data_IF_466878749424
#
_entry.id   IF_466878749424
#
_cell.length_a   1.000
_cell.length_b   1.000
_cell.length_c   1.000
_cell.angle_alpha   90.00
_cell.angle_beta   90.00
_cell.angle_gamma   90.00
#
_symmetry.space_group_name_H-M   'P 1'
#
loop_
_entity.id
_entity.type
_entity.pdbx_description
1 polymer ?
#
# COMPACT_ATOMS: atom_id res chain seq x y z
N UNK A 1 -20.65 12.81 -7.45
CA UNK A 1 -20.03 11.43 -7.70
C UNK A 1 -19.04 10.91 -6.70
N UNK A 2 -17.71 12.33 -6.04
CA UNK A 2 -17.02 11.97 -4.70
C UNK A 2 -17.67 11.47 -3.80
N UNK A 3 -18.78 12.28 -3.01
CA UNK A 3 -19.53 11.87 -1.77
C UNK A 3 -20.14 10.83 -1.77
N UNK A 4 -21.08 10.55 -2.98
CA UNK A 4 -21.33 9.45 -3.15
C UNK A 4 -20.81 7.57 -3.49
N UNK A 5 -19.70 8.35 -3.72
CA UNK A 5 -18.33 7.20 -3.56
C UNK A 5 -17.95 6.90 -2.40
N UNK A 6 -17.80 7.99 -1.70
CA UNK A 6 -17.45 7.84 -0.29
C UNK A 6 -18.62 6.91 0.38
N UNK A 7 -19.75 7.46 0.68
CA UNK A 7 -20.52 6.93 1.37
C UNK A 7 -20.62 4.94 0.18
N UNK A 8 -20.54 4.78 -0.28
CA UNK A 8 -20.39 3.63 -0.72
C UNK A 8 -19.25 3.03 -0.20
N UNK A 9 -18.12 3.31 -0.69
CA UNK A 9 -16.93 2.79 -0.21
C UNK A 9 -16.73 2.70 1.45
N UNK A 10 -17.59 3.70 2.49
CA UNK A 10 -17.42 3.20 4.12
C UNK A 10 -18.73 2.20 4.47
N UNK A 11 -19.97 1.85 3.03
CA UNK A 11 -20.35 0.50 3.32
C UNK A 11 -19.57 -0.54 2.95
N UNK A 12 -18.56 -0.56 1.82
CA UNK A 12 -17.99 -1.37 1.65
C UNK A 12 -17.14 -1.94 2.92
N UNK A 13 -16.47 -0.68 3.61
CA UNK A 13 -15.47 -1.15 4.49
C UNK A 13 -16.51 -1.56 5.93
N UNK A 14 -17.91 -1.17 6.36
CA UNK A 14 -18.53 -1.82 7.41
C UNK A 14 -18.73 -3.16 7.07
N UNK A 15 -18.62 -3.35 5.91
CA UNK A 15 -18.93 -4.96 5.53
C UNK A 15 -17.51 -5.94 5.76
N UNK A 16 -16.50 -5.18 5.42
CA UNK A 16 -15.06 -5.89 5.77
C UNK A 16 -15.24 -7.44 6.93
N UNK A 17 -15.30 -6.84 7.94
CA UNK A 17 -15.62 -7.94 8.84
C UNK A 17 -16.41 -9.13 8.55
N UNK A 18 -17.53 -8.98 8.23
CA UNK A 18 -18.12 -9.95 7.58
C UNK A 18 -18.51 -10.50 6.28
N UNK A 19 -17.44 -9.79 5.52
CA UNK A 19 -17.38 -10.27 4.20
C UNK A 19 -17.34 -11.69 3.22
N UNK A 20 -16.84 -12.27 4.41
CA UNK A 20 -16.90 -13.92 3.73
C UNK A 20 -18.16 -14.35 3.79
N UNK A 21 -19.07 -13.46 4.94
CA UNK A 21 -21.03 -14.11 5.59
C UNK A 21 -21.80 -13.21 4.79
N UNK A 22 -22.70 -12.68 5.82
CA UNK A 22 -23.49 -11.65 5.67
C UNK A 22 -23.57 -10.34 4.81
N UNK A 23 -21.75 -9.93 5.28
CA UNK A 23 -21.50 -8.84 4.73
C UNK A 23 -20.84 -8.64 3.11
N UNK A 24 -21.13 -10.07 2.70
CA UNK A 24 -20.43 -9.82 1.08
C UNK A 24 -20.91 -9.59 0.29
N UNK A 25 -22.59 -9.63 0.17
CA UNK A 25 -22.92 -8.53 -0.68
C UNK A 25 -23.01 -7.07 -0.72
N UNK A 26 -23.08 -6.46 0.41
CA UNK A 26 -23.04 -5.37 0.74
C UNK A 26 -21.63 -4.73 0.08
N UNK A 27 -20.65 -5.58 0.71
CA UNK A 27 -19.24 -5.20 0.21
C UNK A 27 -19.48 -5.10 -1.43
N UNK A 28 -19.94 -6.48 -2.23
CA UNK A 28 -19.56 -6.19 -3.54
C UNK A 28 -20.63 -5.25 -4.12
N UNK A 29 -21.79 -4.92 -3.71
CA UNK A 29 -22.73 -3.56 -4.05
C UNK A 29 -21.90 -2.39 -4.01
N UNK A 30 -21.52 -2.06 -2.87
CA UNK A 30 -20.37 -1.08 -2.61
C UNK A 30 -19.52 -0.68 -3.37
N UNK A 31 -18.77 -1.61 -3.96
CA UNK A 31 -17.70 -1.59 -5.00
C UNK A 31 -17.73 -1.34 -6.06
N UNK A 32 -19.57 -2.22 -6.37
CA UNK A 32 -19.83 -1.67 -7.78
C UNK A 32 -20.23 -0.26 -8.30
N UNK A 33 -21.11 -0.06 -6.92
CA UNK A 33 -21.70 1.35 -7.34
C UNK A 33 -20.20 2.31 -7.40
N UNK A 34 -19.24 2.35 -6.72
CA UNK A 34 -17.78 2.60 -6.74
C UNK A 34 -17.27 2.98 -8.48
N UNK A 35 -17.74 1.75 -9.11
CA UNK A 35 -16.98 1.33 -9.99
C UNK A 35 -18.29 2.17 -10.67
N UNK A 36 -19.15 2.35 -10.77
CA UNK A 36 -20.48 2.57 -11.82
C UNK A 36 -19.57 4.32 -11.95
N UNK A 37 -19.98 4.77 -10.56
CA UNK A 37 -19.61 6.32 -10.14
C UNK A 37 -18.30 6.85 -10.98
N UNK A 38 -17.37 6.29 -10.39
CA UNK A 38 -15.91 6.25 -11.41
C UNK A 38 -16.02 6.63 -13.13
N UNK A 39 -16.32 5.51 -13.60
CA UNK A 39 -17.22 5.41 -15.36
C UNK A 39 -18.01 6.61 -15.57
N UNK A 40 -19.46 7.31 -14.96
CA UNK A 40 -19.91 7.81 -15.14
C UNK A 40 -19.13 9.06 -15.24
N UNK A 41 -18.16 9.54 -13.79
CA UNK A 41 -17.24 10.58 -13.92
C UNK A 41 -16.26 10.60 -15.01
N UNK A 42 -15.86 9.73 -15.43
CA UNK A 42 -14.93 9.50 -16.82
C UNK A 42 -15.81 10.03 -18.04
N UNK A 43 -17.18 9.34 -18.15
CA UNK A 43 -17.53 10.48 -19.17
C UNK A 43 -18.21 11.48 -19.04
N UNK A 44 -18.41 12.16 -17.99
CA UNK A 44 -18.79 13.77 -17.66
C UNK A 44 -17.95 14.95 -17.47
N UNK A 45 -16.17 14.01 -17.10
CA UNK A 45 -15.44 15.09 -17.10
C UNK A 45 -14.07 15.10 -17.99
N UNK A 46 -13.63 14.21 -18.65
CA UNK A 46 -13.26 14.06 -19.84
C UNK A 46 -13.51 14.83 -20.60
N UNK A 47 -12.12 15.98 -20.90
CA UNK A 47 -12.31 16.43 -22.01
C UNK A 47 -11.94 15.86 -23.59
N UNK A 48 -12.77 15.73 -24.55
CA UNK A 48 -12.59 15.27 -25.73
C UNK A 48 -11.07 15.36 -25.98
N UNK A 49 -10.47 13.62 -26.47
CA UNK A 49 -8.79 13.49 -26.60
C UNK A 49 -8.52 13.31 -25.62
N UNK A 50 -8.98 13.88 -24.09
CA UNK A 50 -8.37 14.01 -23.50
C UNK A 50 -7.82 12.50 -23.05
N UNK A 51 -8.17 11.40 -22.32
CA UNK A 51 -8.66 10.19 -22.55
C UNK A 51 -9.49 9.30 -23.22
N UNK A 52 -8.63 8.34 -23.92
CA UNK A 52 -9.21 7.52 -24.68
C UNK A 52 -10.44 6.65 -24.43
N UNK A 53 -11.85 6.53 -24.73
CA UNK A 53 -13.12 5.47 -24.83
C UNK A 53 -12.44 4.79 -24.51
N UNK A 54 -11.74 4.38 -25.38
CA UNK A 54 -11.49 2.84 -25.45
C UNK A 54 -10.82 2.15 -24.11
N UNK A 55 -10.14 3.00 -23.32
CA UNK A 55 -9.04 2.80 -22.41
C UNK A 55 -10.02 2.76 -21.74
N UNK A 56 -11.24 3.89 -21.04
CA UNK A 56 -12.37 3.71 -19.98
C UNK A 56 -12.93 2.50 -20.00
N UNK A 57 -13.32 2.29 -21.32
CA UNK A 57 -14.04 0.92 -21.70
C UNK A 57 -13.35 -0.44 -20.99
N UNK A 58 -12.40 -0.39 -21.59
CA UNK A 58 -11.17 -1.40 -20.95
C UNK A 58 -11.48 -1.68 -19.50
N UNK A 59 -10.71 -0.80 -19.27
CA UNK A 59 -10.10 -0.41 -17.91
C UNK A 59 -12.00 -0.88 -16.72
N UNK A 60 -12.85 -0.12 -17.33
CA UNK A 60 -14.41 -0.48 -17.05
C UNK A 60 -15.20 -1.77 -16.57
N UNK A 61 -15.03 -2.57 -17.58
CA UNK A 61 -14.94 -3.69 -18.26
C UNK A 61 -14.09 -4.99 -17.09
N UNK A 62 -13.34 -4.60 -17.24
CA UNK A 62 -12.45 -5.74 -16.07
C UNK A 62 -13.08 -5.22 -14.87
N UNK A 63 -13.12 -4.46 -14.01
CA UNK A 63 -13.83 -3.90 -12.66
C UNK A 63 -15.29 -4.20 -12.53
N UNK A 64 -16.20 -4.06 -13.45
CA UNK A 64 -16.78 -4.32 -13.66
C UNK A 64 -17.59 -5.77 -13.37
N UNK A 65 -16.51 -6.88 -14.28
CA UNK A 65 -16.01 -8.43 -14.28
C UNK A 65 -16.10 -8.88 -12.48
N UNK A 66 -14.98 -7.76 -12.53
CA UNK A 66 -14.65 -8.29 -10.49
C UNK A 66 -15.37 -8.01 -9.65
N UNK A 67 -16.40 -7.39 -10.16
CA UNK A 67 -17.69 -6.71 -8.96
C UNK A 67 -18.90 -7.90 -8.94
N UNK A 68 -18.73 -8.39 -10.50
CA UNK A 68 -19.65 -9.44 -10.75
C UNK A 68 -19.50 -10.89 -10.34
N UNK A 69 -18.07 -10.96 -10.13
CA UNK A 69 -17.31 -12.19 -9.54
C UNK A 69 -17.61 -12.15 -7.88
N UNK A 70 -17.64 -10.66 -7.28
CA UNK A 70 -17.41 -10.79 -6.34
C UNK A 70 -18.92 -10.44 -5.57
N UNK A 71 -20.17 -10.56 -6.23
CA UNK A 71 -22.06 -10.53 -6.21
C UNK A 71 -21.76 -12.29 -5.86
N UNK A 72 -21.39 -12.63 -7.23
CA UNK A 72 -21.31 -14.41 -7.04
C UNK A 72 -20.65 -15.15 -6.18
N UNK A 73 -19.92 -14.70 -5.54
CA UNK A 73 -19.10 -15.18 -4.34
C UNK A 73 -19.72 -14.81 -3.24
N UNK A 74 -20.83 -14.26 -3.07
CA UNK A 74 -21.08 -13.40 -1.45
C UNK A 74 -22.44 -14.59 -1.81
N UNK A 75 -23.10 -15.08 -2.05
CA UNK A 75 -24.00 -16.07 -2.64
C UNK A 75 -23.25 -18.00 -2.47
N UNK A 76 -21.96 -17.64 -2.24
CA UNK A 76 -21.39 -19.33 -1.68
C UNK A 76 -20.64 -18.90 -0.35
N UNK A 77 -20.28 -20.48 -0.21
CA UNK A 77 -19.49 -20.82 1.29
C UNK A 77 -18.15 -21.16 1.16
N UNK A 78 -17.74 -20.94 2.06
CA UNK A 78 -16.17 -21.83 2.47
C UNK A 78 -14.87 -21.23 1.32
N UNK A 79 -14.50 -22.89 0.69
CA UNK A 79 -13.24 -22.52 0.19
C UNK A 79 -13.70 -21.91 -1.17
N UNK A 80 -15.09 -21.84 -1.70
CA UNK A 80 -15.21 -20.98 -3.03
C UNK A 80 -15.55 -19.95 -2.85
N UNK A 81 -15.84 -19.44 -1.77
CA UNK A 81 -15.66 -17.88 -2.11
C UNK A 81 -14.65 -17.24 -1.43
N UNK A 82 -13.54 -17.87 -1.06
CA UNK A 82 -12.10 -17.49 -1.04
C UNK A 82 -11.39 -17.47 -2.71
N UNK A 83 -12.03 -18.57 -3.11
CA UNK A 83 -11.59 -18.72 -4.59
C UNK A 83 -11.96 -17.24 -5.18
N UNK A 84 -13.16 -17.27 -5.23
CA UNK A 84 -13.71 -16.17 -6.17
C UNK A 84 -13.64 -14.83 -5.65
N UNK A 85 -13.11 -14.35 -4.09
CA UNK A 85 -12.47 -12.98 -3.98
C UNK A 85 -11.20 -13.23 -4.66
N UNK A 86 -10.19 -14.20 -4.14
CA UNK A 86 -9.15 -14.05 -5.10
C UNK A 86 -8.76 -14.02 -6.97
N UNK A 87 -10.09 -14.56 -7.32
CA UNK A 87 -10.55 -14.67 -8.63
C UNK A 87 -10.86 -12.93 -9.06
N UNK A 88 -11.72 -12.26 -8.40
CA UNK A 88 -12.25 -11.19 -8.22
C UNK A 88 -11.28 -10.06 -8.14
N UNK A 89 -9.75 -10.51 -7.22
CA UNK A 89 -8.81 -9.40 -6.93
C UNK A 89 -8.04 -9.80 -8.69
N UNK A 90 -7.96 -10.77 -9.12
CA UNK A 90 -7.08 -11.32 -9.91
C UNK A 90 -7.53 -10.49 -11.59
N UNK A 91 -8.86 -10.75 -11.56
CA UNK A 91 -9.52 -9.95 -12.99
C UNK A 91 -9.09 -8.40 -12.78
N UNK A 92 -9.29 -7.97 -11.89
CA UNK A 92 -9.23 -6.29 -11.00
C UNK A 92 -7.85 -5.94 -11.49
N UNK A 93 -6.84 -7.00 -10.98
CA UNK A 93 -4.98 -6.48 -11.85
C UNK A 93 -4.99 -7.06 -12.78
N UNK A 94 -5.03 -7.69 -13.07
CA UNK A 94 -4.73 -8.01 -14.89
C UNK A 94 -5.72 -7.83 -15.88
N UNK A 95 -6.71 -6.71 -15.31
CA UNK A 95 -7.37 -5.88 -16.40
C UNK A 95 -6.14 -4.80 -17.11
N UNK A 96 -5.79 -4.05 -16.42
CA UNK A 96 -4.65 -2.90 -16.80
C UNK A 96 -3.67 -3.38 -17.25
N UNK A 97 -3.26 -4.69 -17.39
CA UNK A 97 -1.72 -5.57 -17.86
C UNK A 97 -1.93 -5.93 -19.03
N UNK A 98 -3.03 -6.50 -19.27
CA UNK A 98 -3.15 -7.45 -20.10
C UNK A 98 -4.08 -6.12 -21.15
N UNK A 99 -4.86 -5.52 -21.21
CA UNK A 99 -5.81 -4.68 -22.23
C UNK A 99 -4.79 -3.43 -22.40
N UNK A 100 -3.85 -2.78 -21.43
CA UNK A 100 -3.37 -1.80 -21.16
C UNK A 100 -3.54 -0.76 -20.61
N UNK A 101 -2.83 0.36 -20.16
CA UNK A 101 -3.05 1.39 -20.08
C UNK A 101 -2.91 3.04 -21.32
N UNK A 102 -2.47 2.37 -22.31
CA UNK A 102 -2.40 3.68 -23.01
C UNK A 102 -3.48 4.50 -23.47
N UNK A 103 -3.63 5.54 -23.56
CA UNK A 103 -4.68 6.46 -23.95
C UNK A 103 -5.34 7.33 -22.65
N UNK A 104 -4.92 6.84 -21.33
CA UNK A 104 -5.03 7.75 -20.04
C UNK A 104 -3.88 8.73 -20.25
N UNK A 105 -4.85 10.37 -20.02
CA UNK A 105 -4.08 11.48 -19.53
C UNK A 105 -3.93 11.43 -17.84
N UNK A 106 -2.33 11.46 -18.11
CA UNK A 106 -1.49 11.34 -16.40
C UNK A 106 -0.78 12.40 -16.06
N UNK A 107 -1.48 13.75 -15.35
CA UNK A 107 -0.78 14.64 -14.48
C UNK A 107 0.72 14.30 -13.55
N UNK A 108 1.10 14.01 -13.68
CA UNK A 108 2.81 13.44 -12.81
C UNK A 108 2.03 14.08 -11.49
N UNK A 109 2.32 15.19 -11.10
CA UNK A 109 2.27 15.75 -9.72
C UNK A 109 0.84 15.82 -8.98
N UNK A 110 -0.65 15.74 -9.67
CA UNK A 110 -1.46 15.22 -8.96
C UNK A 110 -1.63 14.14 -9.00
N UNK A 111 -1.16 13.04 -10.05
CA UNK A 111 -1.07 11.42 -9.67
C UNK A 111 0.17 11.20 -8.42
N UNK A 112 0.86 11.52 -8.22
CA UNK A 112 1.99 11.46 -7.29
C UNK A 112 1.21 12.08 -5.59
N UNK A 113 0.91 13.54 -5.94
CA UNK A 113 -0.37 13.66 -4.69
C UNK A 113 -0.79 12.99 -4.01
N UNK A 114 -1.76 12.53 -4.98
CA UNK A 114 -3.09 11.59 -4.68
C UNK A 114 -3.06 10.12 -3.87
N UNK A 115 -1.58 9.63 -4.54
CA UNK A 115 -1.16 8.14 -3.72
C UNK A 115 -0.27 8.73 -2.55
N UNK A 116 0.10 9.63 -2.28
CA UNK A 116 1.03 10.67 -1.00
C UNK A 116 -0.03 10.33 -0.48
N UNK A 117 -1.00 10.58 -0.63
CA UNK A 117 -2.52 10.97 0.62
C UNK A 117 -2.68 9.33 0.98
N UNK A 118 -2.87 8.89 0.07
CA UNK A 118 -2.61 7.18 0.40
C UNK A 118 -1.81 6.54 1.78
N UNK A 119 -0.37 6.91 1.30
CA UNK A 119 0.42 7.12 2.23
C UNK A 119 0.35 7.08 3.80
N UNK A 120 -0.22 8.70 3.26
CA UNK A 120 -0.25 9.30 5.22
C UNK A 120 -1.58 8.94 5.48
N UNK A 121 -2.53 8.44 4.70
CA UNK A 121 -3.60 7.65 5.51
C UNK A 121 -2.87 6.49 6.22
N UNK A 122 -2.52 5.64 5.31
CA UNK A 122 -2.16 4.60 5.77
C UNK A 122 -1.39 4.24 7.41
N UNK A 123 -0.29 5.02 7.25
CA UNK A 123 0.40 5.48 8.18
C UNK A 123 0.09 5.90 9.47
N UNK A 124 -1.39 7.07 8.82
CA UNK A 124 -2.11 7.82 10.61
C UNK A 124 -2.71 6.74 10.85
N UNK A 125 -3.52 5.90 10.00
CA UNK A 125 -4.30 4.62 11.06
C UNK A 125 -3.67 3.79 11.33
N UNK A 126 -1.84 3.66 11.02
CA UNK A 126 -1.68 2.95 12.01
C UNK A 126 -0.96 3.36 13.15
N UNK A 127 -0.84 4.84 13.34
CA UNK A 127 -0.84 5.40 14.70
C UNK A 127 -2.27 5.14 15.24
N UNK A 128 -3.38 6.17 14.97
CA UNK A 128 -4.56 5.87 15.42
C UNK A 128 -4.92 4.22 15.63
N UNK A 129 -4.62 3.24 15.35
CA UNK A 129 -4.76 2.13 15.79
C UNK A 129 -4.17 1.94 17.50
N UNK A 130 -3.10 2.14 17.31
CA UNK A 130 -2.24 2.50 18.42
C UNK A 130 -2.77 2.98 19.81
N UNK A 131 -3.66 4.00 19.46
CA UNK A 131 -4.22 5.08 20.47
C UNK A 131 -5.36 4.41 20.92
N UNK A 132 -6.45 4.39 20.05
CA UNK A 132 -7.59 3.08 20.00
C UNK A 132 -7.23 1.32 21.06
N UNK A 133 -6.03 1.12 20.74
CA UNK A 133 -5.93 0.09 21.38
C UNK A 133 -5.72 0.49 23.17
N UNK A 134 -5.18 1.59 23.12
CA UNK A 134 -4.58 1.84 24.48
C UNK A 134 -5.10 1.84 25.41
N UNK A 135 -7.08 1.66 25.47
CA UNK A 135 -8.14 2.01 26.23
C UNK A 135 -7.75 1.30 27.67
N UNK A 136 -7.03 -0.55 26.86
CA UNK A 136 -6.99 -1.37 28.10
C UNK A 136 -5.75 -1.60 28.69
N UNK A 137 -4.47 -0.53 27.82
CA UNK A 137 -3.10 -0.76 28.26
C UNK A 137 -2.90 -0.25 29.93
N UNK A 138 -1.47 -0.75 30.15
CA UNK A 138 -1.55 0.06 31.57
C UNK A 138 -0.32 1.36 31.11
N UNK A 139 -0.73 2.18 31.86
CA UNK A 139 0.20 3.43 31.42
C UNK A 139 1.55 3.44 32.52
N UNK A 140 2.07 2.83 31.78
CA UNK A 140 3.79 2.40 31.96
C UNK A 140 5.17 3.01 31.34
N UNK A 141 5.81 2.81 32.12
CA UNK A 141 7.46 2.95 30.92
C UNK A 141 7.48 2.65 29.64
N UNK A 142 7.22 1.52 30.02
CA UNK A 142 7.39 0.11 28.83
C UNK A 142 6.79 0.78 27.41
N UNK A 143 5.10 0.78 28.21
CA UNK A 143 4.15 1.20 27.07
C UNK A 143 4.58 2.97 26.29
N UNK A 144 5.13 3.76 27.27
CA UNK A 144 5.35 5.15 27.03
C UNK A 144 6.59 5.08 25.41
N UNK A 145 7.45 4.26 25.81
CA UNK A 145 8.68 3.56 24.89
C UNK A 145 8.15 3.00 23.84
N UNK A 146 7.36 2.29 24.05
CA UNK A 146 6.84 1.60 22.46
C UNK A 146 5.77 2.65 21.63
N UNK A 147 5.20 2.98 22.25
CA UNK A 147 4.42 4.12 21.57
C UNK A 147 5.40 5.45 21.01
N UNK A 148 6.62 5.69 21.69
CA UNK A 148 7.51 6.17 20.71
C UNK A 148 8.40 5.84 19.68
N UNK A 149 8.68 4.19 20.09
CA UNK A 149 9.43 3.90 18.94
C UNK A 149 8.54 3.43 17.74
N UNK A 150 7.36 2.85 17.99
CA UNK A 150 6.21 3.01 16.89
C UNK A 150 6.18 4.39 16.27
N UNK A 151 6.16 5.60 16.52
CA UNK A 151 5.81 6.99 15.93
C UNK A 151 7.18 6.97 15.17
N UNK A 152 8.24 6.81 15.78
CA UNK A 152 9.27 6.78 15.17
C UNK A 152 9.83 6.07 14.07
N UNK A 153 9.14 4.58 14.19
CA UNK A 153 8.77 3.71 12.77
C UNK A 153 8.31 4.38 12.01
N UNK A 154 7.30 4.43 12.50
CA UNK A 154 5.79 5.40 11.33
C UNK A 154 6.68 6.19 10.49
N UNK A 155 7.65 7.25 11.00
CA UNK A 155 7.90 8.42 10.55
C UNK A 155 9.33 8.36 9.52
N UNK A 156 10.16 7.25 9.86
CA UNK A 156 11.23 6.30 9.08
C UNK A 156 10.96 6.38 7.68
N UNK A 157 9.42 5.30 7.88
CA UNK A 157 9.09 4.48 6.97
C UNK A 157 8.09 5.99 5.88
N UNK A 158 7.37 6.67 6.55
CA UNK A 158 7.11 8.26 5.81
C UNK A 158 8.47 8.94 5.09
N UNK A 159 9.46 9.10 5.86
CA UNK A 159 10.73 9.84 5.07
C UNK A 159 11.12 8.78 4.15
N UNK A 160 11.26 7.49 4.20
CA UNK A 160 11.62 6.73 2.99
C UNK A 160 10.88 6.56 1.98
N UNK A 161 9.57 7.00 1.76
CA UNK A 161 8.57 6.88 0.56
C UNK A 161 8.82 8.45 0.10
N UNK A 162 8.82 9.35 0.68
CA UNK A 162 8.46 11.29 0.65
C UNK A 162 9.38 11.53 0.28
N UNK A 163 11.05 11.76 1.07
CA UNK A 163 11.61 11.95 0.66
C UNK A 163 12.90 11.57 -0.46
N UNK A 164 12.17 10.27 -1.10
CA UNK A 164 12.85 9.42 -2.68
C UNK A 164 12.17 9.02 -3.32
N UNK A 165 11.07 7.88 -2.54
CA UNK A 165 10.73 7.63 -4.13
C UNK A 165 9.47 8.61 -4.90
N UNK A 166 8.68 9.27 -4.12
CA UNK A 166 7.75 10.49 -4.58
C UNK A 166 7.96 11.37 -5.30
N UNK A 167 9.29 12.17 -4.85
CA UNK A 167 10.19 12.75 -5.83
C UNK A 167 10.47 12.31 -6.93
N UNK A 168 11.43 11.02 -6.51
CA UNK A 168 11.99 10.15 -7.89
C UNK A 168 10.80 9.79 -9.10
N UNK A 169 9.81 9.29 -8.78
CA UNK A 169 8.56 8.86 -9.49
C UNK A 169 7.97 10.40 -10.30
N UNK A 170 7.51 11.21 -9.43
CA UNK A 170 7.24 12.17 -10.32
C UNK A 170 8.24 12.96 -11.21
N UNK A 171 9.73 12.86 -10.88
CA UNK A 171 10.23 13.68 -11.94
C UNK A 171 10.85 12.29 -13.39
N UNK A 172 10.44 10.99 -12.93
CA UNK A 172 10.34 10.10 -13.89
C UNK A 172 9.12 10.17 -14.81
N UNK A 173 8.25 10.54 -14.37
CA UNK A 173 6.98 10.77 -15.16
C UNK A 173 6.53 11.92 -15.45
N UNK A 174 7.38 13.11 -14.81
CA UNK A 174 7.56 14.43 -16.22
C UNK A 174 8.42 14.19 -17.14
N UNK A 175 9.28 13.75 -17.55
CA UNK A 175 9.90 13.36 -18.45
C UNK A 175 9.74 12.55 -19.47
N UNK A 176 8.87 10.90 -19.20
CA UNK A 176 8.06 10.41 -19.67
C UNK A 176 7.22 10.92 -20.47
N UNK A 177 6.72 10.68 -21.89
CA UNK A 177 5.90 10.87 -22.87
C UNK A 177 4.67 9.59 -23.41
N UNK A 178 3.47 10.11 -23.75
CA UNK A 178 2.82 8.99 -24.23
C UNK A 178 2.75 7.86 -23.61
N UNK A 179 3.05 6.71 -24.23
CA UNK A 179 2.50 5.73 -22.97
C UNK A 179 3.99 5.03 -22.39
N UNK A 180 4.84 5.50 -22.52
CA UNK A 180 5.63 4.92 -21.31
C UNK A 180 5.06 5.94 -19.93
N UNK A 181 5.06 7.14 -20.08
CA UNK A 181 3.91 7.79 -18.93
C UNK A 181 2.83 7.00 -18.24
N UNK A 182 2.48 6.49 -19.14
CA UNK A 182 1.12 5.83 -18.77
C UNK A 182 1.48 4.52 -17.87
N UNK A 183 1.92 3.71 -18.70
CA UNK A 183 3.12 2.31 -18.04
C UNK A 183 3.72 2.54 -16.44
N UNK A 184 4.38 3.88 -16.41
CA UNK A 184 5.31 3.66 -15.35
C UNK A 184 4.48 3.92 -14.29
N UNK A 185 3.19 5.44 -14.65
CA UNK A 185 2.32 5.51 -13.57
C UNK A 185 1.50 3.96 -13.05
N UNK A 186 1.09 3.20 -13.68
CA UNK A 186 0.53 1.83 -13.76
C UNK A 186 1.57 1.37 -12.69
N UNK A 187 3.04 0.41 -13.30
CA UNK A 187 3.55 -0.25 -12.68
C UNK A 187 4.02 0.64 -11.15
N UNK A 188 4.62 1.77 -10.50
CA UNK A 188 4.61 2.23 -9.61
C UNK A 188 3.45 2.27 -8.91
N UNK A 189 2.36 3.00 -9.21
CA UNK A 189 1.10 3.39 -8.38
C UNK A 189 0.19 2.48 -8.73
N UNK A 190 -0.05 1.66 -9.29
CA UNK A 190 -0.73 0.51 -9.00
C UNK A 190 -1.06 -1.04 -8.79
N UNK A 191 0.46 -1.20 -8.65
CA UNK A 191 1.18 -2.70 -8.87
C UNK A 191 2.37 -2.52 -7.69
N UNK A 192 3.37 -1.55 -7.66
CA UNK A 192 4.29 -1.63 -7.04
C UNK A 192 3.86 -0.62 -5.53
N UNK A 193 2.66 0.23 -5.21
CA UNK A 193 1.88 0.72 -4.21
C UNK A 193 1.24 -0.76 -3.62
N UNK A 194 1.10 -1.57 -3.50
CA UNK A 194 0.38 -2.10 -3.21
C UNK A 194 1.31 -3.08 -2.51
N UNK A 195 2.34 -3.57 -2.65
CA UNK A 195 3.31 -3.99 -1.33
C UNK A 195 3.39 -3.22 -0.62
N UNK A 196 3.81 -1.50 -0.69
CA UNK A 196 4.02 -0.39 0.18
C UNK A 196 2.98 -0.18 1.13
N UNK A 197 1.73 -0.68 0.59
CA UNK A 197 0.76 -0.62 1.74
C UNK A 197 0.20 -1.45 2.29
N UNK A 198 0.35 -2.34 2.04
CA UNK A 198 0.25 -4.07 2.39
C UNK A 198 1.29 -4.11 3.48
N UNK A 199 2.64 -3.85 3.06
CA UNK A 199 3.88 -3.68 4.14
C UNK A 199 3.57 -2.79 5.75
N UNK A 200 2.77 -1.69 5.21
CA UNK A 200 2.44 -0.74 6.14
C UNK A 200 1.35 -1.65 7.39
N UNK A 201 0.42 -2.08 6.55
CA UNK A 201 -0.78 -2.89 7.20
C UNK A 201 -0.17 -4.06 7.96
N UNK A 202 0.64 -5.01 7.61
CA UNK A 202 1.51 -5.57 8.24
C UNK A 202 1.79 -5.51 9.69
N UNK A 203 2.65 -4.18 8.89
CA UNK A 203 3.57 -3.87 10.33
C UNK A 203 2.87 -3.07 11.55
N UNK A 204 1.73 -2.67 11.07
CA UNK A 204 0.89 -2.10 12.01
C UNK A 204 0.09 -3.24 12.96
N UNK A 205 0.17 -4.54 11.90
CA UNK A 205 -0.62 -5.50 13.12
C UNK A 205 0.86 -6.08 13.67
N UNK A 206 1.83 -5.97 13.73
CA UNK A 206 2.93 -6.56 14.33
C UNK A 206 3.10 -5.47 15.74
N UNK A 207 2.94 -3.94 15.34
CA UNK A 207 3.30 -3.17 16.20
C UNK A 207 1.91 -3.03 17.21
N UNK A 208 0.78 -3.51 17.20
CA UNK A 208 -0.69 -3.22 17.84
C UNK A 208 -0.32 -4.46 18.68
N UNK A 209 0.39 -5.39 18.43
CA UNK A 209 1.05 -7.35 19.34
C UNK A 209 2.04 -6.83 20.63
N UNK A 210 2.92 -5.76 19.51
CA UNK A 210 4.23 -5.21 20.90
C UNK A 210 3.04 -4.19 21.92
N UNK A 211 2.43 -3.20 21.54
CA UNK A 211 2.51 -2.47 22.21
C UNK A 211 1.06 -2.93 23.28
N UNK A 212 0.63 -4.32 23.01
CA UNK A 212 -0.24 -5.37 24.17
C UNK A 212 0.54 -5.52 25.17
N UNK A 213 1.85 -6.34 25.09
CA UNK A 213 2.48 -7.30 25.75
C UNK A 213 3.81 -6.85 25.11
N UNK A 214 4.57 -5.59 26.08
CA UNK A 214 5.68 -4.87 25.78
C UNK A 214 7.22 -6.01 25.93
N UNK A 215 6.72 -6.55 27.01
CA UNK A 215 7.81 -7.24 27.61
C UNK A 215 7.52 -8.57 27.42
N UNK A 216 6.81 -9.09 26.67
CA UNK A 216 6.69 -10.66 25.77
C UNK A 216 7.45 -10.71 24.54
N UNK A 217 7.90 -11.54 24.02
CA UNK A 217 8.03 -12.05 22.90
C UNK A 217 6.88 -12.33 21.87
N UNK A 218 7.18 -11.62 20.45
CA UNK A 218 6.04 -12.17 19.92
C UNK A 218 5.67 -13.89 19.09
N UNK A 219 4.49 -13.98 18.98
CA UNK A 219 4.15 -15.01 18.74
C UNK A 219 4.64 -14.83 17.10
N UNK A 220 5.22 -15.91 16.37
CA UNK A 220 5.72 -16.61 14.93
C UNK A 220 4.69 -15.82 14.44
N UNK A 221 3.38 -15.78 13.81
CA UNK A 221 2.78 -15.22 12.92
C UNK A 221 2.57 -13.57 13.27
N UNK A 222 2.95 -12.98 14.44
CA UNK A 222 2.58 -11.45 14.57
C UNK A 222 4.37 -10.86 14.19
N UNK A 223 5.73 -11.54 14.69
CA UNK A 223 6.51 -11.27 14.26
C UNK A 223 6.69 -11.55 12.94
N UNK A 224 6.91 -12.62 12.31
CA UNK A 224 7.02 -12.45 10.36
C UNK A 224 5.99 -11.70 10.11
N UNK A 225 4.69 -11.41 10.44
CA UNK A 225 3.65 -9.63 9.98
C UNK A 225 4.23 -8.54 9.79
N UNK A 226 4.98 -8.61 11.18
CA UNK A 226 5.69 -7.40 11.42
C UNK A 226 7.09 -6.66 10.57
N UNK A 227 8.36 -8.06 10.86
CA UNK A 227 9.05 -7.94 10.08
C UNK A 227 9.03 -8.28 8.70
N UNK A 228 7.81 -8.90 7.86
CA UNK A 228 7.58 -9.02 7.20
C UNK A 228 7.12 -7.53 6.04
N UNK A 229 6.29 -6.92 6.82
CA UNK A 229 5.72 -5.76 6.63
C UNK A 229 6.45 -4.83 6.44
N UNK A 230 7.36 -4.54 7.29
CA UNK A 230 8.65 -3.63 6.99
C UNK A 230 9.68 -4.08 6.13
N UNK A 231 10.46 -4.99 5.84
CA UNK A 231 10.75 -5.39 5.00
C UNK A 231 10.23 -5.49 3.26
N UNK A 232 9.32 -6.29 3.21
CA UNK A 232 8.08 -5.92 1.64
C UNK A 232 7.92 -4.02 1.43
N UNK A 233 7.82 -3.13 2.75
CA UNK A 233 7.75 -2.24 2.30
C UNK A 233 9.29 -1.31 1.25
N UNK A 234 10.05 -2.16 2.53
CA UNK A 234 11.47 -1.50 2.16
C UNK A 234 11.89 -2.07 0.69
N UNK A 235 11.24 -3.15 0.45
CA UNK A 235 11.77 -4.29 -1.10
C UNK A 235 11.02 -3.41 -2.31
N UNK A 236 9.82 -2.80 -2.04
CA UNK A 236 8.61 -2.37 -2.59
C UNK A 236 9.62 -0.91 -2.97
N UNK A 237 9.67 -0.08 -2.23
CA UNK A 237 10.88 0.83 -2.52
C UNK A 237 11.17 0.65 -3.38
N UNK A 238 12.84 0.00 -3.44
CA UNK A 238 13.93 -0.47 -4.13
C UNK A 238 13.46 -0.65 -5.02
N UNK A 239 12.39 -1.75 -5.99
CA UNK A 239 11.57 -2.18 -6.63
C UNK A 239 11.10 -0.77 -7.54
N UNK A 240 10.64 0.00 -6.96
CA UNK A 240 9.87 1.82 -7.44
C UNK A 240 11.30 2.15 -8.04
N UNK A 241 12.74 2.24 -7.18
CA UNK A 241 13.75 2.86 -7.54
C UNK A 241 14.13 2.22 -8.63
N UNK A 242 13.99 1.12 -9.47
CA UNK A 242 14.74 0.57 -10.32
C UNK A 242 14.18 0.61 -11.51
N UNK A 243 12.54 0.78 -11.27
CA UNK A 243 11.62 1.19 -12.50
C UNK A 243 11.70 2.50 -12.50
N UNK A 244 11.65 3.55 -12.18
CA UNK A 244 12.51 4.92 -12.12
C UNK A 244 13.91 4.55 -13.16
N UNK A 245 14.57 4.05 -13.20
CA UNK A 245 16.05 3.45 -13.67
C UNK A 245 17.01 4.52 -13.07
N UNK A 246 16.56 4.70 -11.25
CA UNK A 246 17.89 5.50 -10.50
C UNK A 246 18.75 4.02 -10.22
N UNK A 247 19.80 4.74 -9.21
CA UNK A 247 20.70 3.61 -9.01
C UNK A 247 20.01 2.66 -7.82
N UNK A 248 19.98 1.57 -7.77
CA UNK A 248 19.30 0.85 -6.97
C UNK A 248 19.96 0.78 -5.75
N UNK A 249 19.30 1.12 -4.73
CA UNK A 249 19.76 1.33 -3.01
C UNK A 249 19.94 -0.08 -2.78
N UNK A 250 20.89 -0.79 -3.03
CA UNK A 250 20.83 -2.00 -2.68
C UNK A 250 20.90 -1.92 -1.59
N UNK A 251 20.93 -0.96 -0.23
CA UNK A 251 21.16 -0.83 0.84
C UNK A 251 20.07 -1.48 1.53
N UNK A 252 18.75 -0.56 0.81
CA UNK A 252 17.40 -0.54 0.94
C UNK A 252 17.34 -2.50 0.96
N UNK A 253 17.48 -3.22 0.06
CA UNK A 253 17.83 -4.43 0.46
C UNK A 253 18.29 -5.57 1.34
N UNK A 254 19.80 -4.85 1.75
CA UNK A 254 20.27 -5.32 3.16
C UNK A 254 19.30 -5.05 4.36
N UNK A 255 18.61 -3.89 4.41
CA UNK A 255 18.09 -3.34 5.71
C UNK A 255 16.68 -4.50 5.57
N UNK A 256 15.91 -4.48 4.48
CA UNK A 256 14.98 -5.33 4.43
C UNK A 256 15.50 -6.90 4.52
N UNK A 257 16.59 -7.94 3.92
CA UNK A 257 17.00 -8.59 5.03
C UNK A 257 17.12 -8.94 5.95
N UNK A 258 17.49 -7.55 7.02
CA UNK A 258 18.16 -7.84 8.07
C UNK A 258 16.87 -7.85 9.00
N UNK A 259 15.76 -6.69 8.44
CA UNK A 259 14.34 -6.84 8.98
C UNK A 259 13.97 -8.38 9.32
N UNK A 260 14.25 -9.16 7.93
CA UNK A 260 13.49 -10.83 7.81
C UNK A 260 14.39 -11.27 8.81
N UNK A 261 15.68 -11.10 9.32
CA UNK A 261 16.66 -11.88 10.27
C UNK A 261 15.98 -11.56 11.35
N UNK A 262 15.93 -10.80 11.77
CA UNK A 262 14.96 -10.10 12.92
C UNK A 262 14.21 -11.13 13.19
N UNK A 263 13.14 -11.58 12.88
CA UNK A 263 12.29 -12.54 13.24
C UNK A 263 12.88 -13.59 13.95
N UNK A 264 14.09 -14.41 14.04
CA UNK A 264 14.26 -15.21 15.14
C UNK A 264 14.38 -14.51 16.65
N UNK A 265 14.88 -13.32 16.61
CA UNK A 265 15.40 -12.53 17.69
C UNK A 265 13.88 -12.71 18.38
N UNK A 266 12.84 -11.94 17.31
CA UNK A 266 11.45 -11.13 17.72
C UNK A 266 10.64 -12.58 18.28
N UNK A 267 11.09 -13.69 17.80
CA UNK A 267 10.57 -15.05 18.70
C UNK A 267 10.49 -15.38 19.92
N UNK A 268 12.01 -14.51 20.62
CA UNK A 268 12.59 -14.95 22.11
C UNK A 268 12.32 -13.29 22.82
N UNK A 269 13.16 -12.64 21.90
CA UNK A 269 13.18 -11.33 23.25
C UNK A 269 11.91 -10.86 22.69
N UNK A 270 12.06 -9.79 24.40
CA UNK A 270 10.46 -8.54 24.37
C UNK A 270 10.97 -7.98 23.41
N UNK A 271 9.19 -7.96 22.74
CA UNK A 271 8.34 -7.12 21.42
C UNK A 271 9.11 -5.68 21.37
N UNK A 272 9.41 -4.99 22.71
CA UNK A 272 9.89 -3.90 22.41
C UNK A 272 11.32 -3.83 22.18
N UNK A 273 12.04 -5.09 22.24
CA UNK A 273 13.61 -5.17 21.37
C UNK A 273 13.31 -4.86 20.14
N UNK A 274 12.10 -5.96 19.79
CA UNK A 274 11.88 -6.05 17.82
C UNK A 274 11.81 -4.80 17.13
N UNK A 275 10.87 -3.82 17.98
CA UNK A 275 10.30 -2.50 17.46
C UNK A 275 11.42 -1.53 17.81
N UNK A 276 12.45 -1.80 18.91
CA UNK A 276 13.32 -0.66 18.48
C UNK A 276 14.69 -0.71 17.48
N UNK A 277 14.82 -2.39 17.17
CA UNK A 277 15.13 -2.78 15.96
C UNK A 277 14.88 -2.31 15.00
N UNK A 278 13.71 -2.82 14.85
CA UNK A 278 12.76 -2.31 12.99
C UNK A 278 12.74 -0.47 12.83
N UNK A 279 12.87 -0.05 13.80
CA UNK A 279 12.25 1.28 13.51
C UNK A 279 13.95 1.77 13.56
N UNK A 280 14.96 1.37 14.53
CA UNK A 280 16.38 1.76 13.67
C UNK A 280 16.66 1.33 12.24
N UNK A 281 16.47 -0.02 11.99
CA UNK A 281 16.40 -0.13 9.90
C UNK A 281 15.56 0.52 9.36
N UNK A 282 14.39 1.39 9.69
CA UNK A 282 13.37 1.75 8.83
C UNK A 282 14.21 2.89 8.66
N UNK A 283 14.98 3.70 9.88
CA UNK A 283 15.85 5.16 9.80
C UNK A 283 16.55 5.06 9.11
N UNK A 284 17.95 3.94 9.47
CA UNK A 284 19.07 3.53 8.50
C UNK A 284 18.56 3.59 6.87
N UNK A 285 17.37 2.81 6.45
CA UNK A 285 17.03 2.87 5.10
C UNK A 285 16.58 4.13 4.68
N UNK A 286 15.52 5.25 5.50
CA UNK A 286 15.48 6.40 5.17
C UNK A 286 16.81 7.31 5.05
N UNK A 287 17.59 7.07 5.58
CA UNK A 287 18.85 7.63 5.26
C UNK A 287 19.44 6.78 3.82
N UNK A 288 19.24 7.21 3.14
CA UNK A 288 19.72 6.74 1.97
C UNK A 288 21.55 7.90 1.53
N UNK A 289 22.75 6.90 1.53
CA UNK A 289 23.79 7.83 1.41
C UNK A 289 23.70 8.33 0.40
N UNK A 290 23.57 10.04 0.68
CA UNK A 290 23.84 11.08 -0.54
C UNK A 290 24.85 10.57 -1.42
N UNK A 291 25.06 9.25 -2.03
CA UNK A 291 26.73 9.37 -2.89
C UNK A 291 26.18 10.04 -4.44
N UNK A 292 26.80 11.34 -4.39
CA UNK A 292 26.96 12.16 -5.97
C UNK A 292 25.77 11.77 -6.78
N UNK A 293 24.82 12.15 -6.44
CA UNK A 293 23.93 12.63 -7.31
C UNK A 293 23.78 13.62 -8.65
N UNK A 294 25.35 14.65 -7.96
CA UNK A 294 25.77 15.45 -8.60
C UNK A 294 26.65 14.94 -9.91
N UNK A 295 27.08 13.63 -10.22
CA UNK A 295 28.48 13.46 -10.84
C UNK A 295 28.16 12.56 -12.08
N UNK A 296 26.85 12.04 -12.46
CA UNK A 296 26.62 11.10 -13.48
C UNK A 296 25.67 11.48 -14.69
N UNK A 297 26.42 12.43 -15.95
CA UNK A 297 25.49 12.52 -16.58
C UNK A 297 24.31 11.05 -17.36
N UNK A 298 23.49 11.68 -18.37
CA UNK A 298 22.84 10.27 -18.80
C UNK A 298 23.92 8.99 -19.42
N UNK A 299 23.61 8.05 -19.15
CA UNK A 299 24.08 6.54 -19.68
C UNK A 299 23.63 6.60 -21.13
N UNK A 300 24.32 7.16 -22.01
CA UNK A 300 24.11 7.00 -23.75
C UNK A 300 24.03 5.61 -24.06
#
# INVERSE_FOLDING_TARGET
VVLMSMAAMLVTALAVPTAYDEGGLAFALGWLVVMLLHATLFRLATNPGATSSAAIVSLGSGNALAGVVLVVASFTDGPTTTLLFLGAVAVAYSTPYIWGVTGFSINPGHFAERHGLIMIVALGESIVAIGAGGGELSFDAGTVAAALLAMALVSALWWAYFDSASEAVEASMSVAAGPERSRLARDVYSYLHIPLVFGIVMAALGLKKTLGHVDEPLGLVSAAAFCGGVAGYLVALHLIHMRCRLRGDWWRVLCAAFALAIIAVAVRADALVALAVLAAVAAAAAVVPRSNSRAAGPIT
#
